data_IF_598729874758
#
_entry.id   IF_598729874758
#
_cell.length_a   1.000
_cell.length_b   1.000
_cell.length_c   1.000
_cell.angle_alpha   90.00
_cell.angle_beta   90.00
_cell.angle_gamma   90.00
#
_symmetry.space_group_name_H-M   'P 1'
#
loop_
_entity.id
_entity.type
_entity.pdbx_description
1 polymer ?
#
# COMPACT_ATOMS: atom_id res chain seq x y z
N UNK A 1 6.48 20.77 7.56
CA UNK A 1 5.25 21.69 6.99
C UNK A 1 4.22 20.78 8.60
N UNK A 2 3.57 21.78 9.06
CA UNK A 2 2.57 21.33 9.95
C UNK A 2 1.64 20.73 9.28
N UNK A 3 1.53 19.53 10.58
CA UNK A 3 0.34 18.34 10.51
C UNK A 3 0.56 17.27 9.02
N UNK A 4 1.86 16.64 8.56
CA UNK A 4 1.87 15.73 8.35
C UNK A 4 2.39 14.94 9.82
N UNK A 5 1.16 14.01 9.70
CA UNK A 5 1.50 13.48 10.89
C UNK A 5 2.89 12.55 10.83
N UNK A 6 3.79 11.74 11.84
CA UNK A 6 4.51 11.11 11.79
C UNK A 6 4.34 9.91 11.71
N UNK A 7 2.93 9.24 11.50
CA UNK A 7 2.40 8.26 11.59
C UNK A 7 3.21 7.31 10.32
N UNK A 8 2.82 7.97 9.40
CA UNK A 8 3.24 7.29 8.13
C UNK A 8 5.10 6.96 7.94
N UNK A 9 5.22 8.60 8.20
CA UNK A 9 6.67 9.04 8.18
C UNK A 9 7.46 7.91 9.05
N UNK A 10 7.07 7.41 10.09
CA UNK A 10 7.52 6.19 10.90
C UNK A 10 8.00 4.87 10.13
N UNK A 11 7.03 4.79 9.65
CA UNK A 11 7.37 3.70 8.41
C UNK A 11 8.92 4.01 7.86
N UNK A 12 9.94 3.06 7.85
CA UNK A 12 11.10 3.23 7.09
C UNK A 12 10.59 3.05 5.39
N UNK A 13 10.81 4.10 4.42
CA UNK A 13 10.28 4.29 3.28
C UNK A 13 9.48 4.87 2.94
N UNK A 14 8.47 5.50 3.22
CA UNK A 14 7.67 6.45 3.48
C UNK A 14 8.52 7.62 3.68
N UNK A 15 8.63 8.40 2.85
CA UNK A 15 9.12 9.76 3.02
C UNK A 15 8.11 10.57 3.51
N UNK A 16 8.31 12.30 3.21
CA UNK A 16 7.50 12.90 3.54
C UNK A 16 6.76 13.42 2.84
N UNK A 17 6.88 13.33 1.57
CA UNK A 17 6.33 13.73 0.14
C UNK A 17 5.20 12.75 -0.38
N UNK A 18 5.62 11.30 -0.25
CA UNK A 18 4.70 10.14 0.06
C UNK A 18 3.75 10.19 0.85
N UNK A 19 4.15 10.51 1.90
CA UNK A 19 3.21 10.69 3.21
C UNK A 19 1.97 11.52 3.02
N UNK A 20 2.63 12.89 2.94
CA UNK A 20 1.87 14.24 2.23
C UNK A 20 1.13 13.62 0.90
N UNK A 21 1.27 13.04 0.24
CA UNK A 21 0.32 12.83 -1.11
C UNK A 21 -0.76 11.89 -0.19
N UNK A 22 -0.40 10.91 0.24
CA UNK A 22 -1.28 9.94 0.94
C UNK A 22 -2.34 10.30 1.60
N UNK A 23 -1.97 11.23 2.26
CA UNK A 23 -2.95 11.84 3.37
C UNK A 23 -3.82 12.83 2.77
N UNK A 24 -3.52 14.00 1.52
CA UNK A 24 -3.98 14.64 0.87
C UNK A 24 -5.06 13.69 0.00
N UNK A 25 -4.79 12.84 -0.49
CA UNK A 25 -5.81 12.13 -1.57
C UNK A 25 -6.68 11.37 -0.47
N UNK A 26 -6.23 10.60 0.72
CA UNK A 26 -7.09 10.00 1.49
C UNK A 26 -8.28 10.79 2.12
N UNK A 27 -7.78 12.15 2.45
CA UNK A 27 -9.14 13.06 2.71
C UNK A 27 -9.36 13.02 3.94
N UNK A 28 -8.94 12.52 5.00
CA UNK A 28 -9.66 11.98 6.42
C UNK A 28 -10.11 10.43 6.19
N UNK A 29 -9.38 9.75 7.45
CA UNK A 29 -9.32 8.18 7.51
C UNK A 29 -10.88 7.82 7.65
N UNK A 30 -11.45 8.64 8.80
CA UNK A 30 -12.73 8.35 9.30
C UNK A 30 -13.60 7.71 8.32
N UNK A 31 -13.77 8.42 6.98
CA UNK A 31 -14.78 8.47 5.77
C UNK A 31 -14.52 7.05 5.53
N UNK A 32 -13.69 6.18 5.86
CA UNK A 32 -13.38 4.59 5.50
C UNK A 32 -14.14 3.90 6.85
N UNK A 33 -14.36 2.95 6.67
CA UNK A 33 -15.12 1.80 7.19
C UNK A 33 -14.48 0.81 7.65
N UNK A 34 -13.06 0.72 6.69
CA UNK A 34 -12.00 -0.44 6.94
C UNK A 34 -11.09 -0.24 5.51
N UNK A 35 -9.54 -0.92 6.03
CA UNK A 35 -8.81 -0.90 5.26
C UNK A 35 -9.09 -1.49 3.75
N UNK A 36 -10.32 -2.21 3.86
CA UNK A 36 -10.71 -2.85 2.30
C UNK A 36 -11.72 -1.69 1.73
N UNK A 37 -12.22 -0.90 2.31
CA UNK A 37 -12.86 0.67 1.41
C UNK A 37 -11.95 1.41 1.50
N UNK A 38 -10.64 1.36 2.04
CA UNK A 38 -9.47 2.34 1.41
C UNK A 38 -9.30 1.52 0.14
N UNK A 39 -8.98 0.46 0.54
CA UNK A 39 -8.01 -0.67 -0.75
C UNK A 39 -8.56 -0.41 -2.33
N UNK A 40 -10.12 -0.45 -2.12
CA UNK A 40 -11.13 -0.66 -3.36
C UNK A 40 -11.25 1.45 -3.80
N UNK A 41 -11.31 2.08 -3.06
CA UNK A 41 -10.50 3.89 -3.41
C UNK A 41 -9.52 3.98 -3.83
N UNK A 42 -8.51 3.54 -3.54
CA UNK A 42 -7.61 3.22 -4.52
C UNK A 42 -7.22 2.52 -5.55
N UNK A 43 -7.87 1.61 -5.70
CA UNK A 43 -8.03 0.85 -6.73
C UNK A 43 -7.48 -0.20 -6.58
N UNK A 44 -7.32 -1.21 -5.44
CA UNK A 44 -6.61 -1.88 -5.18
C UNK A 44 -6.99 -3.01 -4.78
N UNK A 45 -7.87 -3.44 -4.77
CA UNK A 45 -9.12 -4.89 -4.99
C UNK A 45 -9.26 -5.45 -6.23
N UNK A 46 -9.13 -6.62 -6.04
CA UNK A 46 -9.64 -7.25 -7.57
C UNK A 46 -9.76 -9.00 -7.37
N UNK A 47 -10.32 -9.48 -8.10
CA UNK A 47 -11.01 -11.01 -7.72
C UNK A 47 -10.20 -11.96 -7.81
N UNK A 48 -9.58 -12.80 -6.52
CA UNK A 48 -8.94 -13.52 -6.57
C UNK A 48 -8.37 -14.89 -7.40
N UNK A 49 -9.59 -15.33 -8.08
CA UNK A 49 -9.57 -16.20 -8.91
C UNK A 49 -9.58 -15.75 -10.65
N UNK A 50 -9.20 -15.03 -10.53
CA UNK A 50 -8.97 -14.25 -12.08
C UNK A 50 -7.19 -13.94 -12.11
N UNK A 51 -6.25 -14.46 -11.22
CA UNK A 51 -5.01 -14.58 -11.25
C UNK A 51 -4.10 -14.52 -12.72
N UNK A 52 -5.10 -15.56 -13.79
CA UNK A 52 -4.23 -15.29 -15.02
C UNK A 52 -4.57 -14.09 -15.69
N UNK A 53 -5.37 -13.04 -15.24
CA UNK A 53 -6.31 -12.19 -16.18
C UNK A 53 -5.62 -10.31 -15.43
N UNK A 54 -4.54 -11.07 -14.34
CA UNK A 54 -3.85 -10.00 -13.56
C UNK A 54 -4.31 -8.57 -14.23
N UNK A 55 -3.25 -8.67 -15.31
CA UNK A 55 -2.98 -7.17 -16.10
C UNK A 55 -4.28 -6.66 -16.36
N UNK A 56 -5.37 -7.19 -17.21
CA UNK A 56 -6.73 -6.74 -17.90
C UNK A 56 -7.34 -5.91 -16.55
N UNK A 57 -7.51 -7.05 -15.42
CA UNK A 57 -8.22 -6.56 -13.94
C UNK A 57 -7.23 -5.31 -13.31
N UNK A 58 -5.95 -5.32 -13.35
CA UNK A 58 -5.16 -3.85 -13.16
C UNK A 58 -5.63 -2.82 -13.53
N UNK A 59 -5.66 -3.12 -15.35
CA UNK A 59 -6.22 -1.99 -16.09
C UNK A 59 -7.20 -0.82 -15.32
N UNK A 60 -8.50 -2.16 -15.24
CA UNK A 60 -9.93 -1.76 -15.42
C UNK A 60 -10.07 -1.13 -13.91
N UNK A 61 -9.19 -1.67 -12.89
CA UNK A 61 -9.45 -0.25 -11.49
C UNK A 61 -8.10 0.43 -11.76
N UNK A 62 -7.51 0.75 -12.59
CA UNK A 62 -6.62 1.99 -12.30
C UNK A 62 -7.78 2.93 -13.35
N UNK A 63 -8.68 2.40 -13.78
CA UNK A 63 -9.52 3.43 -14.38
C UNK A 63 -10.90 3.87 -13.41
N UNK A 64 -11.15 3.07 -12.53
CA UNK A 64 -12.31 3.17 -11.52
C UNK A 64 -11.93 3.33 -10.12
N UNK A 65 -10.78 3.69 -9.48
CA UNK A 65 -10.57 4.09 -8.49
C UNK A 65 -9.14 5.29 -8.50
N UNK A 66 -8.79 5.84 -7.41
CA UNK A 66 -8.25 6.78 -7.46
C UNK A 66 -6.76 6.61 -7.67
N UNK A 67 -6.27 7.27 -8.61
CA UNK A 67 -5.13 6.46 -9.57
C UNK A 67 -4.02 7.19 -8.75
N UNK A 68 -4.37 8.37 -8.45
CA UNK A 68 -3.19 9.34 -7.45
C UNK A 68 -2.68 8.22 -5.86
N UNK A 69 -3.76 8.25 -5.35
CA UNK A 69 -3.53 7.51 -4.11
C UNK A 69 -3.20 6.15 -4.37
N UNK A 70 -3.40 5.67 -5.23
CA UNK A 70 -2.78 4.34 -5.66
C UNK A 70 -1.30 4.50 -6.72
N UNK A 71 -0.71 5.46 -6.96
CA UNK A 71 0.65 5.79 -7.04
C UNK A 71 1.57 6.02 -6.01
N UNK A 72 0.93 6.70 -5.12
CA UNK A 72 1.72 7.12 -4.02
C UNK A 72 2.01 5.88 -2.99
N UNK A 73 0.88 4.90 -3.27
CA UNK A 73 0.84 3.40 -2.22
C UNK A 73 1.94 2.62 -2.82
N UNK A 74 1.93 2.33 -4.68
CA UNK A 74 2.54 1.63 -4.78
C UNK A 74 4.33 2.45 -5.06
N UNK A 75 4.25 3.40 -4.98
CA UNK A 75 6.14 4.10 -4.67
C UNK A 75 6.28 3.70 -3.20
N UNK A 76 5.89 3.87 -2.65
CA UNK A 76 6.01 3.67 -0.84
C UNK A 76 6.45 2.40 -0.80
N UNK A 77 5.09 1.15 -1.37
CA UNK A 77 5.41 -0.31 -1.38
C UNK A 77 6.94 -0.57 -1.54
N UNK A 78 7.48 -0.01 -2.89
CA UNK A 78 8.59 0.00 -3.53
C UNK A 78 9.50 0.43 -2.38
N UNK A 79 9.12 1.48 -2.01
CA UNK A 79 10.75 1.83 -0.82
C UNK A 79 10.66 0.82 0.79
N UNK A 80 9.12 0.55 1.03
CA UNK A 80 9.03 -0.23 2.24
C UNK A 80 9.66 -1.21 1.85
N UNK A 81 9.84 -2.02 0.62
CA UNK A 81 10.24 -3.50 0.62
C UNK A 81 11.67 -3.89 0.72
N UNK A 82 12.01 -2.31 0.62
CA UNK A 82 14.05 -2.50 0.85
C UNK A 82 14.43 -2.31 2.29
N UNK A 83 13.49 -1.82 3.00
CA UNK A 83 13.42 -1.44 4.47
C UNK A 83 12.91 -2.06 5.40
N UNK A 84 11.72 -2.61 4.78
CA UNK A 84 11.38 -3.24 6.19
C UNK A 84 10.97 -5.02 5.40
N UNK A 85 11.35 -5.94 6.59
CA UNK A 85 11.84 -7.46 6.63
C UNK A 85 10.14 -8.24 6.12
N UNK A 86 9.36 -7.93 6.80
CA UNK A 86 8.19 -8.26 6.57
C UNK A 86 7.87 -7.89 4.74
N UNK A 87 7.96 -6.88 4.90
CA UNK A 87 7.33 -6.32 3.46
C UNK A 87 7.95 -7.15 2.34
N UNK A 88 9.68 -7.30 2.73
CA UNK A 88 10.77 -7.75 1.38
C UNK A 88 10.19 -9.09 1.69
N UNK A 89 9.57 -9.70 2.35
CA UNK A 89 9.97 -11.49 2.31
C UNK A 89 8.27 -11.67 1.75
N UNK A 90 7.19 -10.43 1.55
CA UNK A 90 6.19 -10.73 1.28
C UNK A 90 6.45 -10.51 -0.48
N UNK A 91 6.77 -9.68 -0.94
CA UNK A 91 6.97 -9.36 -2.12
C UNK A 91 8.06 -10.52 -2.83
N UNK A 92 8.88 -10.93 -1.95
CA UNK A 92 9.70 -11.93 -3.06
C UNK A 92 8.70 -13.21 -2.95
N UNK A 93 8.07 -13.36 -1.94
CA UNK A 93 6.75 -14.44 -2.28
C UNK A 93 6.03 -14.08 -3.45
N UNK A 94 5.32 -13.00 -3.27
CA UNK A 94 4.71 -13.18 -4.54
C UNK A 94 4.81 -12.95 -6.35
N UNK A 95 6.47 -12.29 -5.69
CA UNK A 95 7.39 -12.32 -7.32
C UNK A 95 7.88 -14.07 -7.73
N UNK A 96 7.87 -14.70 -6.60
CA UNK A 96 8.17 -16.10 -7.03
C UNK A 96 6.53 -17.15 -7.00
N UNK A 97 5.87 -16.48 -7.31
CA UNK A 97 4.22 -17.33 -7.01
C UNK A 97 4.16 -17.36 -8.91
N UNK A 98 4.53 -16.44 -9.51
CA UNK A 98 4.22 -16.45 -11.19
C UNK A 98 5.53 -16.32 -11.65
N UNK A 99 5.43 -16.96 -13.31
CA UNK A 99 6.68 -17.08 -13.71
C UNK A 99 6.90 -15.46 -15.07
N UNK A 100 5.61 -14.51 -15.03
CA UNK A 100 5.52 -13.28 -15.50
C UNK A 100 4.97 -12.55 -15.34
N UNK A 101 5.76 -11.17 -15.55
CA UNK A 101 5.10 -9.71 -15.26
C UNK A 101 5.11 -9.66 -13.36
N UNK A 102 6.19 -10.87 -12.90
CA UNK A 102 6.04 -10.76 -11.23
C UNK A 102 6.90 -9.75 -10.56
N UNK A 103 7.27 -8.40 -11.29
CA UNK A 103 7.59 -7.10 -10.43
C UNK A 103 6.17 -6.70 -10.26
N UNK A 104 5.61 -6.20 -11.65
CA UNK A 104 4.12 -5.44 -11.32
C UNK A 104 3.90 -5.88 -10.46
N UNK A 105 2.91 -7.34 -10.32
CA UNK A 105 2.08 -8.02 -9.88
C UNK A 105 2.48 -8.02 -8.14
N UNK A 106 3.83 -8.13 -7.99
CA UNK A 106 4.44 -8.39 -6.54
C UNK A 106 4.12 -7.07 -5.51
N UNK A 107 4.71 -6.18 -6.78
CA UNK A 107 4.80 -4.85 -6.23
C UNK A 107 3.14 -4.63 -5.99
N UNK A 108 2.62 -5.03 -7.06
CA UNK A 108 0.70 -4.20 -6.45
C UNK A 108 0.10 -4.72 -5.68
N UNK A 109 0.62 -6.21 -4.90
CA UNK A 109 0.22 -6.87 -3.99
C UNK A 109 1.23 -6.00 -2.67
N UNK A 110 1.94 -6.07 -2.93
CA UNK A 110 2.38 -5.53 -1.61
C UNK A 110 1.87 -3.93 -1.46
N UNK A 111 2.00 -3.38 -2.42
CA UNK A 111 1.01 -1.73 -1.89
C UNK A 111 -0.32 -2.01 -1.55
N UNK A 112 -1.13 -3.27 -1.94
CA UNK A 112 -2.45 -3.56 -0.98
C UNK A 112 -2.15 -3.89 0.50
N UNK A 113 -1.10 -4.86 0.67
CA UNK A 113 -0.77 -4.86 1.83
C UNK A 113 -0.37 -3.68 2.79
N UNK A 114 0.43 -2.72 2.28
CA UNK A 114 0.64 -1.85 2.39
C UNK A 114 -0.64 -0.73 3.12
N UNK A 115 -1.47 -0.89 2.48
CA UNK A 115 -3.17 -0.14 2.42
C UNK A 115 -3.17 -0.70 3.96
N UNK A 116 -3.54 -1.61 4.48
CA UNK A 116 -3.64 -2.44 5.37
C UNK A 116 -3.33 -1.27 6.62
N UNK A 117 -2.18 -1.31 6.69
CA UNK A 117 -0.90 -0.86 7.59
C UNK A 117 -1.07 0.71 7.41
N UNK A 118 -1.32 1.50 6.91
CA UNK A 118 -1.59 3.04 6.57
C UNK A 118 -2.99 3.13 7.00
N UNK A 119 -3.98 2.22 6.91
CA UNK A 119 -5.14 2.68 7.96
C UNK A 119 -5.13 2.42 8.97
N UNK A 120 -4.51 1.55 9.46
CA UNK A 120 -3.81 1.11 11.26
C UNK A 120 -3.73 2.55 11.54
N UNK A 121 -2.54 2.69 11.13
CA UNK A 121 -1.68 3.98 11.30
C UNK A 121 -2.27 5.18 11.76
N UNK A 122 -3.44 5.46 10.65
CA UNK A 122 -3.79 7.11 10.12
C UNK A 122 -4.77 6.46 11.42
N UNK A 123 -5.92 5.41 11.41
CA UNK A 123 -6.94 5.38 12.16
C UNK A 123 -6.73 5.61 13.76
N UNK A 124 -5.61 5.06 14.25
CA UNK A 124 -5.08 4.78 15.90
C UNK A 124 -4.22 6.06 16.05
N UNK A 125 -3.96 6.92 14.91
CA UNK A 125 -2.43 7.75 15.27
C UNK A 125 -1.19 7.11 15.62
N UNK A 126 -1.33 6.02 14.96
CA UNK A 126 0.40 5.09 16.45
C UNK A 126 1.61 5.54 15.22
N UNK A 127 2.56 5.28 15.84
CA UNK A 127 3.69 4.95 15.07
C UNK A 127 4.46 3.46 15.00
N UNK A 128 4.14 3.26 13.65
CA UNK A 128 5.17 1.81 13.41
C UNK A 128 5.96 1.58 13.71
N UNK A 129 5.68 0.18 14.44
CA UNK A 129 7.10 -0.77 15.64
C UNK A 129 7.16 -1.78 14.42
N UNK A 130 8.36 -2.21 13.71
CA UNK A 130 8.87 -3.33 12.74
C UNK A 130 8.84 -4.62 13.71
N UNK A 131 8.65 -5.57 13.02
CA UNK A 131 8.48 -6.82 13.70
C UNK A 131 9.74 -7.17 14.26
N UNK A 132 11.03 -6.95 14.14
CA UNK A 132 12.02 -7.30 14.50
C UNK A 132 12.09 -6.12 15.94
N UNK A 133 11.52 -5.53 16.37
CA UNK A 133 11.30 -4.49 17.21
C UNK A 133 10.13 -4.90 18.44
N UNK A 134 9.46 -5.79 18.01
CA UNK A 134 7.85 -5.92 18.90
C UNK A 134 8.21 -7.04 20.00
N UNK A 135 8.12 -6.36 21.43
CA UNK A 135 8.13 -7.45 22.31
C UNK A 135 7.23 -8.82 22.34
#
# INVERSE_FOLDING_TARGET
>A
MKGIPETLTSVKGIGPVFAAGIIAEIAGIKRFKNHDALAKYAGLVWNQHQSGEFEAQETARAQTGNKYLRYYLVQAADKVRHHDVEYKSFYQKKFDEVPKHQHKRALVLTARKLVRLVYALLSTNKLYTPPERRD
#
